data_IF_259160135441
#
_entry.id   IF_259160135441
#
_cell.length_a   1.000
_cell.length_b   1.000
_cell.length_c   1.000
_cell.angle_alpha   90.00
_cell.angle_beta   90.00
_cell.angle_gamma   90.00
#
_symmetry.space_group_name_H-M   'P 1'
#
loop_
_entity.id
_entity.type
_entity.pdbx_description
1 polymer ?
#
# COMPACT_ATOMS: atom_id res chain seq x y z
N UNK A 1 -89.02 -51.52 27.11
CA UNK A 1 -88.81 -50.16 26.53
C UNK A 1 -86.71 -49.85 26.70
N UNK A 2 -86.48 -50.03 25.74
CA UNK A 2 -84.82 -49.63 25.28
C UNK A 2 -84.66 -48.72 24.77
N UNK A 3 -83.95 -47.85 25.71
CA UNK A 3 -83.65 -46.06 24.63
C UNK A 3 -81.96 -47.02 24.81
N UNK A 4 -81.97 -46.47 22.97
CA UNK A 4 -80.37 -46.25 22.86
C UNK A 4 -80.05 -45.07 22.82
N UNK A 5 -78.69 -44.98 23.16
CA UNK A 5 -78.17 -43.67 22.94
C UNK A 5 -76.93 -44.06 21.59
N UNK A 6 -77.07 -43.02 21.39
CA UNK A 6 -76.73 -42.85 19.47
C UNK A 6 -75.68 -42.35 19.95
N UNK A 7 -74.16 -42.87 20.02
CA UNK A 7 -72.79 -41.99 19.84
C UNK A 7 -73.00 -41.48 18.66
N UNK A 8 -72.44 -39.92 18.75
CA UNK A 8 -71.96 -38.80 17.33
C UNK A 8 -70.38 -39.12 17.83
N UNK A 9 -69.79 -39.58 17.04
CA UNK A 9 -68.18 -38.76 17.13
C UNK A 9 -68.26 -37.45 16.36
N UNK A 10 -67.73 -36.64 17.16
CA UNK A 10 -67.86 -35.06 16.68
C UNK A 10 -66.69 -34.99 15.85
N UNK A 11 -67.31 -34.84 14.95
CA UNK A 11 -66.24 -34.32 13.82
C UNK A 11 -65.46 -33.21 14.13
N UNK A 12 -64.42 -33.78 15.36
CA UNK A 12 -63.40 -32.21 15.41
C UNK A 12 -62.34 -31.66 14.03
N UNK A 13 -63.13 -30.58 13.67
CA UNK A 13 -62.28 -30.33 12.44
C UNK A 13 -60.69 -29.58 12.73
N UNK A 14 -59.92 -30.67 12.14
CA UNK A 14 -58.84 -30.43 12.25
C UNK A 14 -58.06 -29.45 11.11
N UNK A 15 -58.13 -27.85 11.29
CA UNK A 15 -57.75 -27.38 11.25
C UNK A 15 -56.78 -26.97 10.86
N UNK A 16 -55.77 -27.65 9.89
CA UNK A 16 -54.97 -27.47 9.37
C UNK A 16 -53.96 -25.89 9.61
N UNK A 17 -53.11 -25.93 9.87
CA UNK A 17 -52.28 -24.70 10.46
C UNK A 17 -51.42 -25.06 10.10
N UNK A 18 -50.49 -25.74 9.11
CA UNK A 18 -49.40 -26.32 8.52
C UNK A 18 -49.16 -24.99 7.21
N UNK A 19 -49.88 -24.02 6.84
CA UNK A 19 -49.49 -22.91 6.29
C UNK A 19 -48.67 -21.66 6.71
N UNK A 20 -48.81 -21.76 8.52
CA UNK A 20 -48.22 -20.71 9.08
C UNK A 20 -47.07 -21.31 9.00
N UNK A 21 -46.47 -22.46 9.50
CA UNK A 21 -45.01 -22.93 9.99
C UNK A 21 -43.78 -22.58 8.49
N UNK A 22 -44.46 -22.88 7.25
CA UNK A 22 -43.59 -22.49 6.30
C UNK A 22 -43.34 -21.12 5.64
N UNK A 23 -44.33 -20.31 6.09
CA UNK A 23 -43.80 -18.63 5.97
C UNK A 23 -42.69 -18.12 7.05
N UNK A 24 -42.77 -18.85 8.44
CA UNK A 24 -42.04 -18.71 9.22
C UNK A 24 -40.48 -19.01 8.86
N UNK A 25 -40.72 -20.21 7.96
CA UNK A 25 -39.36 -20.76 8.22
C UNK A 25 -38.67 -19.70 6.87
N UNK A 26 -39.63 -19.40 5.78
CA UNK A 26 -39.46 -18.83 4.92
C UNK A 26 -38.58 -17.57 5.02
N UNK A 27 -39.13 -16.73 6.27
CA UNK A 27 -39.31 -15.33 6.21
C UNK A 27 -37.55 -15.45 7.39
N UNK A 28 -37.76 -16.92 8.28
CA UNK A 28 -36.34 -16.48 8.74
C UNK A 28 -34.97 -16.79 7.40
N UNK A 29 -35.30 -17.57 6.39
CA UNK A 29 -34.04 -17.79 5.87
C UNK A 29 -34.22 -16.43 5.01
N UNK A 30 -35.23 -15.78 4.35
CA UNK A 30 -35.14 -13.92 3.82
C UNK A 30 -34.38 -12.99 5.25
N UNK A 31 -34.70 -13.40 6.29
CA UNK A 31 -33.74 -12.75 7.14
C UNK A 31 -32.70 -12.98 7.23
N UNK A 32 -31.89 -14.05 7.22
CA UNK A 32 -30.30 -14.91 6.64
C UNK A 32 -29.68 -14.02 5.53
N UNK A 33 -30.65 -14.07 4.26
CA UNK A 33 -30.19 -13.31 3.23
C UNK A 33 -30.32 -12.23 3.69
N UNK A 34 -30.61 -11.59 3.69
CA UNK A 34 -31.11 -9.95 3.84
C UNK A 34 -29.74 -9.32 5.05
N UNK A 35 -29.37 -10.30 6.07
CA UNK A 35 -28.29 -9.90 7.33
C UNK A 35 -26.86 -10.05 6.72
N UNK A 36 -26.64 -11.47 5.33
CA UNK A 36 -25.67 -11.62 4.64
C UNK A 36 -25.66 -10.62 4.08
N UNK A 37 -26.41 -9.95 3.18
CA UNK A 37 -25.92 -9.02 2.13
C UNK A 37 -25.51 -7.71 2.74
N UNK A 38 -26.29 -7.39 4.27
CA UNK A 38 -26.40 -5.86 4.92
C UNK A 38 -24.95 -6.40 5.13
N UNK A 39 -24.17 -7.36 5.63
CA UNK A 39 -22.77 -7.38 6.02
C UNK A 39 -21.61 -7.42 4.80
N UNK A 40 -22.00 -8.23 3.89
CA UNK A 40 -21.35 -8.19 2.46
C UNK A 40 -20.80 -6.65 1.71
N UNK A 41 -21.91 -5.61 1.90
CA UNK A 41 -22.37 -4.29 1.87
C UNK A 41 -21.13 -3.04 2.78
N UNK A 42 -20.79 -3.77 4.11
CA UNK A 42 -20.49 -2.94 5.27
C UNK A 42 -18.93 -2.96 5.56
N UNK A 43 -18.76 -4.63 4.76
CA UNK A 43 -17.25 -5.14 5.52
C UNK A 43 -16.42 -5.08 4.08
N UNK A 44 -17.38 -4.41 2.93
CA UNK A 44 -16.37 -4.46 1.54
C UNK A 44 -15.55 -2.98 1.49
N UNK A 45 -15.93 -1.69 2.31
CA UNK A 45 -15.11 -0.54 2.30
C UNK A 45 -14.12 -0.39 3.23
N UNK A 46 -14.41 -1.55 4.48
CA UNK A 46 -13.23 -1.88 6.04
C UNK A 46 -12.07 -2.50 4.89
N UNK A 47 -12.29 -3.68 4.09
CA UNK A 47 -11.52 -4.56 3.16
C UNK A 47 -10.81 -3.70 2.59
N UNK A 48 -11.53 -2.73 1.56
CA UNK A 48 -10.98 -2.33 0.57
C UNK A 48 -9.54 -0.99 1.64
N UNK A 49 -10.27 -0.58 2.70
CA UNK A 49 -9.14 0.57 2.78
C UNK A 49 -7.80 -0.19 3.45
N UNK A 50 -8.02 -1.44 4.08
CA UNK A 50 -7.32 -2.30 5.32
C UNK A 50 -6.20 -2.57 3.92
N UNK A 51 -6.81 -2.97 2.92
CA UNK A 51 -5.81 -3.73 1.65
C UNK A 51 -4.91 -2.54 0.70
N UNK A 52 -5.81 -1.61 0.62
CA UNK A 52 -4.92 -0.54 0.21
C UNK A 52 -3.82 -0.03 1.60
N UNK A 53 -3.81 0.35 2.73
CA UNK A 53 -2.73 0.59 3.14
C UNK A 53 -1.68 -0.38 3.46
N UNK A 54 -2.02 -1.70 3.81
CA UNK A 54 -1.04 -2.74 3.29
C UNK A 54 -0.60 -2.82 2.56
N UNK A 55 -1.16 -2.79 1.06
CA UNK A 55 -0.42 -2.86 0.25
C UNK A 55 0.76 -1.69 0.21
N UNK A 56 0.10 -0.12 0.33
CA UNK A 56 1.08 0.46 0.38
C UNK A 56 2.37 0.67 1.28
N UNK A 57 1.74 0.35 2.79
CA UNK A 57 3.10 0.13 3.37
C UNK A 57 4.04 -1.35 3.03
N UNK A 58 3.54 -2.16 2.65
CA UNK A 58 3.97 -3.07 1.90
C UNK A 58 4.97 -2.57 1.07
N UNK A 59 5.04 -2.29 -0.14
CA UNK A 59 5.33 -1.68 -1.34
C UNK A 59 6.80 -0.34 -0.63
N UNK A 60 6.30 0.48 0.40
CA UNK A 60 7.03 1.63 0.33
C UNK A 60 8.68 0.83 1.50
N UNK A 61 7.49 -0.44 2.39
CA UNK A 61 9.41 -1.03 3.08
C UNK A 61 9.91 -1.94 1.63
N UNK A 62 9.73 -2.57 0.63
CA UNK A 62 10.63 -3.30 -0.23
C UNK A 62 11.24 -2.67 -1.00
N UNK A 63 10.92 -1.12 -1.36
CA UNK A 63 10.97 0.16 -1.84
C UNK A 63 12.56 0.23 -1.34
N UNK A 64 12.45 1.02 0.04
CA UNK A 64 13.06 1.19 0.72
C UNK A 64 14.46 0.33 1.32
N UNK A 65 13.82 -1.03 1.57
CA UNK A 65 15.10 -2.07 1.74
C UNK A 65 15.83 -2.10 0.19
N UNK A 66 15.23 -2.34 -0.65
CA UNK A 66 15.81 -2.63 -2.24
C UNK A 66 16.53 -1.49 -2.54
N UNK A 67 16.92 -0.56 -2.44
CA UNK A 67 17.39 0.92 -2.55
C UNK A 67 18.03 0.87 -1.17
N UNK A 68 17.96 0.41 -0.23
CA UNK A 68 18.88 0.81 0.76
C UNK A 68 19.98 -0.28 0.42
N UNK A 69 19.58 -1.54 -0.06
CA UNK A 69 20.81 -2.93 0.21
C UNK A 69 21.34 -2.43 -1.13
N UNK A 70 20.76 -2.20 -2.42
CA UNK A 70 21.84 -1.76 -4.09
C UNK A 70 22.43 -0.62 -3.31
N UNK A 71 22.52 0.43 -2.62
CA UNK A 71 23.55 1.56 -2.60
C UNK A 71 24.33 0.88 -1.37
N UNK A 72 23.96 -0.04 -0.50
CA UNK A 72 24.96 -0.08 0.01
C UNK A 72 26.03 -1.08 -0.27
N UNK A 73 25.59 -1.76 -0.77
CA UNK A 73 26.33 -3.32 -1.50
C UNK A 73 27.19 -3.05 -2.21
N UNK A 74 27.12 -1.84 -3.19
CA UNK A 74 28.14 -0.75 -4.44
C UNK A 74 28.98 0.12 -3.51
N UNK A 75 29.60 0.56 -2.32
CA UNK A 75 29.80 1.56 -1.86
C UNK A 75 29.34 2.79 -2.46
N UNK A 76 28.75 2.99 -3.09
CA UNK A 76 27.98 4.11 -3.92
C UNK A 76 28.73 5.32 -3.16
N UNK A 77 29.41 6.05 -3.12
CA UNK A 77 30.05 7.20 -2.85
C UNK A 77 29.58 8.67 -3.76
N UNK A 78 29.09 9.50 -3.62
CA UNK A 78 28.81 11.13 -4.23
C UNK A 78 29.74 11.09 -5.02
N UNK A 79 30.96 10.70 -5.11
CA UNK A 79 32.28 11.02 -6.28
C UNK A 79 32.01 9.70 -7.30
N UNK A 80 31.25 8.72 -6.99
CA UNK A 80 31.02 8.14 -8.12
C UNK A 80 29.87 8.31 -8.87
N UNK A 81 29.37 9.22 -8.59
CA UNK A 81 27.81 9.63 -9.05
C UNK A 81 28.32 10.95 -9.48
N UNK A 82 29.09 11.69 -9.33
CA UNK A 82 29.60 13.15 -9.24
C UNK A 82 30.73 13.71 -9.81
N UNK A 83 31.20 14.01 -10.54
CA UNK A 83 32.76 14.99 -10.93
C UNK A 83 32.91 16.36 -10.93
N UNK A 84 33.23 16.89 -9.96
CA UNK A 84 33.31 18.38 -9.87
C UNK A 84 34.82 18.66 -10.81
N UNK A 85 34.74 19.66 -11.58
CA UNK A 85 35.99 20.17 -11.81
C UNK A 85 35.83 21.27 -11.57
N UNK A 86 37.70 21.42 -10.78
CA UNK A 86 37.71 22.60 -10.22
C UNK A 86 38.96 23.14 -10.75
N UNK A 87 39.19 24.66 -10.55
CA UNK A 87 40.23 25.54 -11.44
C UNK A 87 41.23 25.27 -10.85
N UNK A 88 42.82 26.05 -11.29
CA UNK A 88 44.17 25.48 -10.30
C UNK A 88 44.00 26.65 -8.96
N UNK A 89 42.99 27.28 -8.42
CA UNK A 89 42.76 27.79 -7.42
C UNK A 89 41.83 27.06 -6.97
N UNK A 90 41.08 25.95 -7.14
CA UNK A 90 40.17 25.18 -6.11
C UNK A 90 38.30 25.48 -6.59
N UNK A 91 38.75 26.48 -6.97
CA UNK A 91 37.18 27.00 -7.54
C UNK A 91 36.22 26.07 -8.32
N UNK A 92 34.65 25.62 -7.89
CA UNK A 92 34.26 24.57 -8.89
C UNK A 92 33.64 25.32 -9.80
N UNK A 93 34.01 24.85 -11.35
CA UNK A 93 34.02 24.84 -12.34
C UNK A 93 32.68 24.96 -13.25
N UNK A 94 32.44 23.36 -12.97
CA UNK A 94 31.54 22.55 -13.47
C UNK A 94 30.81 21.18 -12.51
N UNK A 95 30.31 21.00 -12.55
CA UNK A 95 29.66 19.88 -12.18
C UNK A 95 29.13 18.86 -13.21
N UNK A 96 29.64 17.65 -13.45
CA UNK A 96 28.92 16.63 -14.23
C UNK A 96 28.41 15.42 -13.50
N UNK A 97 27.85 14.50 -13.95
CA UNK A 97 27.06 13.66 -13.43
C UNK A 97 27.51 12.10 -14.64
N UNK A 98 27.78 11.49 -13.96
CA UNK A 98 28.12 10.27 -14.12
C UNK A 98 26.82 9.36 -14.70
N UNK A 99 26.27 9.66 -16.00
CA UNK A 99 25.41 8.98 -16.55
C UNK A 99 25.13 7.59 -16.45
N UNK A 100 26.27 7.72 -16.71
CA UNK A 100 26.47 5.57 -16.62
C UNK A 100 26.29 5.03 -15.75
N UNK A 101 27.22 5.45 -14.58
CA UNK A 101 26.70 4.93 -13.34
C UNK A 101 25.38 4.94 -12.62
N UNK A 102 24.65 6.30 -12.71
CA UNK A 102 23.28 6.84 -12.94
C UNK A 102 22.08 5.43 -13.23
N UNK A 103 22.74 5.33 -14.49
CA UNK A 103 21.52 4.76 -15.39
C UNK A 103 21.75 3.00 -14.65
N UNK A 104 22.93 2.49 -14.49
CA UNK A 104 23.58 1.72 -13.50
C UNK A 104 22.53 1.13 -12.06
N UNK A 105 22.47 2.10 -11.63
CA UNK A 105 22.04 1.94 -10.53
C UNK A 105 20.36 2.24 -10.29
N UNK A 106 19.87 2.77 -11.57
CA UNK A 106 18.77 3.00 -11.79
C UNK A 106 17.64 2.17 -12.11
N UNK A 107 18.24 0.77 -12.99
CA UNK A 107 18.30 -0.01 -13.73
C UNK A 107 18.45 -1.30 -12.28
N UNK A 108 19.41 -1.19 -11.70
CA UNK A 108 19.36 -2.60 -10.51
C UNK A 108 18.40 -2.18 -9.54
N UNK A 109 18.27 -1.04 -8.78
CA UNK A 109 17.29 -0.20 -7.94
C UNK A 109 15.47 -0.29 -8.73
N UNK A 110 15.82 -0.44 -9.44
CA UNK A 110 14.28 -0.91 -10.65
C UNK A 110 14.25 -2.22 -10.15
N UNK A 111 15.18 -3.46 -11.02
CA UNK A 111 15.00 -4.36 -10.64
C UNK A 111 14.81 -5.36 -9.23
N UNK A 112 15.66 -4.55 -8.38
CA UNK A 112 15.52 -5.54 -7.13
C UNK A 112 14.24 -5.24 -6.65
N UNK A 113 13.95 -3.79 -6.85
CA UNK A 113 12.38 -3.52 -6.38
C UNK A 113 10.92 -4.41 -7.22
N UNK A 114 11.23 -4.43 -8.20
CA UNK A 114 10.47 -5.29 -9.18
C UNK A 114 10.58 -6.50 -8.76
N UNK A 115 12.06 -7.32 -8.29
CA UNK A 115 11.45 -8.22 -8.00
C UNK A 115 10.69 -9.28 -6.76
N UNK A 116 11.54 -7.87 -5.82
CA UNK A 116 10.71 -8.00 -4.22
C UNK A 116 9.09 -8.16 -4.57
N UNK A 117 8.91 -7.39 -5.26
CA UNK A 117 7.07 -7.13 -5.37
C UNK A 117 6.95 -8.53 -6.14
N UNK A 118 7.36 -8.76 -7.45
CA UNK A 118 7.05 -9.74 -8.40
C UNK A 118 6.75 -11.51 -7.68
N UNK A 119 7.23 -11.51 -6.70
CA UNK A 119 7.67 -12.86 -6.19
C UNK A 119 7.01 -12.94 -4.95
N UNK A 120 6.40 -11.56 -4.48
CA UNK A 120 5.36 -11.99 -3.17
C UNK A 120 4.03 -12.04 -3.28
N UNK A 121 3.43 -13.02 -2.88
CA UNK A 121 1.93 -13.78 -2.36
C UNK A 121 2.41 -13.56 -1.08
N UNK A 122 1.86 -12.33 -0.37
CA UNK A 122 1.96 -12.36 0.77
C UNK A 122 0.40 -12.54 1.47
N UNK A 123 0.71 -13.56 2.41
CA UNK A 123 -0.41 -13.50 3.32
C UNK A 123 -0.24 -12.76 4.75
N UNK A 124 -1.88 -11.74 4.46
CA UNK A 124 -1.68 -10.65 5.91
C UNK A 124 -2.66 -11.27 6.59
N UNK A 125 -3.26 -11.90 7.87
CA UNK A 125 -4.23 -12.23 8.46
C UNK A 125 -4.81 -10.68 9.46
N UNK A 126 -5.66 -11.05 9.14
CA UNK A 126 -6.96 -9.77 9.88
C UNK A 126 -7.24 -9.90 10.56
N UNK A 127 -7.73 -9.51 11.82
CA UNK A 127 -8.88 -10.16 12.72
C UNK A 127 -10.76 -9.98 12.80
N UNK A 128 -11.36 -10.58 12.41
CA UNK A 128 -12.97 -10.83 11.85
C UNK A 128 -13.34 -9.22 12.75
N UNK A 129 -12.95 -9.27 13.95
CA UNK A 129 -13.43 -7.84 15.00
C UNK A 129 -12.61 -6.87 14.15
N UNK A 130 -11.64 -7.02 13.48
CA UNK A 130 -11.23 -5.31 12.51
C UNK A 130 -12.29 -5.40 11.41
N UNK A 131 -12.48 -6.05 11.19
CA UNK A 131 -13.33 -6.11 9.93
C UNK A 131 -14.92 -5.39 10.05
N UNK A 132 -15.32 -6.06 10.85
CA UNK A 132 -16.47 -5.51 11.76
C UNK A 132 -16.70 -4.22 11.48
N UNK A 133 -15.71 -3.44 11.86
CA UNK A 133 -15.81 -1.78 12.26
C UNK A 133 -16.07 -1.40 13.29
N UNK A 134 -16.20 -2.39 14.28
CA UNK A 134 -16.18 -1.89 15.89
C UNK A 134 -15.43 -1.82 16.79
N UNK A 135 -15.47 -0.82 17.76
CA UNK A 135 -14.17 -0.64 18.44
C UNK A 135 -14.06 -1.39 19.74
N UNK A 136 -14.90 -2.12 19.71
CA UNK A 136 -15.43 -3.29 20.86
C UNK A 136 -14.49 -4.30 20.74
N UNK A 137 -14.61 -4.85 19.50
CA UNK A 137 -13.87 -6.14 18.51
C UNK A 137 -12.63 -5.51 17.85
N UNK A 138 -12.38 -4.27 17.85
CA UNK A 138 -11.10 -4.57 16.99
C UNK A 138 -9.65 -5.19 17.55
N UNK A 139 -8.90 -5.95 16.31
CA UNK A 139 -8.01 -6.51 16.77
C UNK A 139 -8.37 -8.16 17.97
N UNK A 140 -9.37 -8.39 17.44
CA UNK A 140 -10.07 -9.88 17.91
C UNK A 140 -10.53 -10.47 17.51
N UNK A 141 -10.69 -11.80 17.82
CA UNK A 141 -11.33 -13.18 16.79
C UNK A 141 -10.77 -13.48 16.20
N UNK A 142 -10.77 -15.09 15.03
CA UNK A 142 -10.06 -15.40 14.15
C UNK A 142 -9.84 -14.48 13.19
N UNK A 143 -8.39 -15.05 12.57
CA UNK A 143 -7.66 -13.99 11.64
C UNK A 143 -8.64 -14.29 10.27
N UNK A 144 -8.71 -13.58 9.61
CA UNK A 144 -9.00 -14.08 8.07
C UNK A 144 -8.04 -13.53 7.34
N UNK A 145 -7.49 -14.70 6.54
CA UNK A 145 -6.22 -14.30 5.87
C UNK A 145 -6.44 -13.69 4.47
N UNK A 146 -5.70 -12.48 4.09
CA UNK A 146 -5.97 -11.91 3.13
C UNK A 146 -4.39 -11.99 2.40
N UNK A 147 -4.84 -12.34 0.79
CA UNK A 147 -3.48 -12.47 0.22
C UNK A 147 -3.29 -11.52 -0.87
N UNK A 148 -2.35 -10.62 -0.47
CA UNK A 148 -1.75 -9.92 -1.19
C UNK A 148 -0.83 -10.50 -2.38
N UNK A 149 -1.47 -10.28 -3.28
CA UNK A 149 -0.84 -10.23 -5.03
C UNK A 149 -0.29 -9.17 -5.10
N UNK A 150 1.33 -8.80 -5.03
CA UNK A 150 1.74 -7.80 -5.72
C UNK A 150 2.42 -7.67 -7.32
N UNK A 151 1.26 -7.20 -7.57
CA UNK A 151 1.53 -7.43 -9.41
C UNK A 151 1.96 -5.52 -9.81
N UNK A 152 2.54 -5.14 -10.03
CA UNK A 152 3.18 -3.61 -10.53
C UNK A 152 4.29 -3.73 -11.16
N UNK A 153 4.55 -2.80 -12.13
CA UNK A 153 5.48 -1.80 -12.94
C UNK A 153 6.25 -0.41 -12.03
N UNK A 154 7.42 -1.34 -11.60
CA UNK A 154 8.05 -0.24 -11.60
C UNK A 154 8.63 0.86 -11.88
N UNK A 155 9.17 1.68 -11.92
CA UNK A 155 9.76 2.67 -12.38
C UNK A 155 10.12 3.69 -11.63
N UNK A 156 11.89 3.87 -11.97
CA UNK A 156 12.32 4.83 -11.11
C UNK A 156 13.44 6.31 -11.78
N UNK A 157 13.46 6.99 -11.12
CA UNK A 157 14.18 8.12 -11.90
C UNK A 157 14.87 8.86 -11.36
N UNK A 158 16.01 10.09 -11.59
CA UNK A 158 16.92 10.74 -10.46
C UNK A 158 16.10 12.14 -10.69
N UNK A 159 16.03 12.61 -9.71
CA UNK A 159 15.79 13.69 -9.54
C UNK A 159 17.16 14.87 -8.95
N UNK A 160 17.37 16.09 -9.50
CA UNK A 160 17.93 16.52 -9.02
C UNK A 160 17.65 17.94 -8.36
N UNK A 161 18.08 18.30 -6.67
CA UNK A 161 17.59 19.87 -6.44
C UNK A 161 18.67 20.61 -5.87
N UNK A 162 18.64 21.81 -6.37
CA UNK A 162 19.80 23.16 -6.28
C UNK A 162 18.90 24.28 -5.01
N UNK A 163 19.17 23.83 -3.42
CA UNK A 163 18.56 24.70 -2.34
C UNK A 163 19.80 25.96 -1.81
N UNK A 164 19.62 26.76 -1.40
CA UNK A 164 20.42 27.83 -0.71
C UNK A 164 21.03 27.03 0.63
N UNK A 165 22.59 27.04 0.70
CA UNK A 165 22.74 26.53 2.77
C UNK A 165 23.30 27.40 3.48
N UNK A 166 23.68 28.52 2.80
CA UNK A 166 23.86 29.78 3.55
C UNK A 166 24.31 30.81 2.83
N UNK A 167 25.44 31.19 3.12
CA UNK A 167 26.21 32.43 2.65
C UNK A 167 26.72 32.22 1.37
N UNK A 168 26.75 32.21 0.12
CA UNK A 168 27.76 31.53 -1.00
C UNK A 168 27.58 29.92 -0.62
N UNK A 169 26.52 29.61 -0.40
CA UNK A 169 26.54 27.83 -0.69
C UNK A 169 25.41 27.47 -1.09
N UNK A 170 25.45 26.71 -1.54
CA UNK A 170 24.08 25.86 -2.77
C UNK A 170 24.41 24.65 -1.73
N UNK A 171 23.47 23.66 -1.52
CA UNK A 171 22.69 22.17 -1.15
C UNK A 171 22.59 21.95 -2.86
N UNK A 172 23.39 21.10 -2.96
CA UNK A 172 23.29 20.07 -4.48
C UNK A 172 22.82 18.91 -3.74
N UNK A 173 21.54 18.15 -4.41
CA UNK A 173 20.83 17.15 -3.63
C UNK A 173 20.22 16.20 -5.03
N UNK A 174 20.53 14.65 -4.73
CA UNK A 174 20.00 13.82 -5.99
C UNK A 174 19.05 13.06 -5.25
N UNK A 175 18.03 12.86 -5.86
CA UNK A 175 16.93 11.72 -5.49
C UNK A 175 16.88 10.66 -6.47
N UNK A 176 16.49 10.12 -5.78
CA UNK A 176 15.93 8.50 -6.85
C UNK A 176 14.20 8.18 -6.37
N UNK A 177 13.70 8.83 -7.47
CA UNK A 177 11.92 8.74 -6.81
C UNK A 177 11.66 7.69 -7.62
N UNK A 178 10.63 6.65 -7.19
CA UNK A 178 10.66 5.23 -7.04
C UNK A 178 9.03 5.00 -7.44
N UNK A 179 8.21 5.14 -8.52
CA UNK A 179 6.77 4.83 -8.74
C UNK A 179 6.63 3.58 -8.98
N UNK A 180 5.63 2.71 -8.03
CA UNK A 180 5.25 1.66 -8.62
C UNK A 180 3.32 1.46 -8.72
N UNK A 181 3.01 0.80 -9.53
CA UNK A 181 1.53 0.29 -8.99
C UNK A 181 1.53 -0.60 -8.74
N UNK A 182 0.54 -0.96 -7.37
CA UNK A 182 0.09 -2.31 -7.09
C UNK A 182 -1.13 -2.71 -7.20
N UNK A 183 -1.19 -3.92 -7.70
CA UNK A 183 -2.65 -4.61 -7.57
C UNK A 183 -2.90 -5.55 -6.69
N UNK A 184 -3.92 -5.37 -5.75
CA UNK A 184 -4.09 -6.43 -4.75
C UNK A 184 -5.44 -7.03 -4.71
N UNK A 185 -5.45 -8.35 -4.43
CA UNK A 185 -7.48 -8.77 -4.55
C UNK A 185 -7.07 -9.74 -3.46
N UNK A 186 -8.43 -9.42 -2.70
CA UNK A 186 -9.18 -10.11 -1.86
C UNK A 186 -10.45 -10.62 -2.53
N UNK A 187 -11.33 -12.01 -2.43
CA UNK A 187 -12.34 -12.33 -2.70
C UNK A 187 -13.57 -11.77 -2.45
N UNK A 188 -13.68 -10.78 -3.52
CA UNK A 188 -15.21 -9.65 -3.01
C UNK A 188 -14.64 -8.30 -3.56
N UNK A 189 -13.17 -7.96 -3.12
CA UNK A 189 -12.87 -6.86 -3.40
C UNK A 189 -11.07 -6.62 -3.77
N UNK A 190 -10.79 -5.66 -4.82
CA UNK A 190 -9.71 -5.85 -5.38
C UNK A 190 -9.52 -4.49 -5.43
N UNK A 191 -8.32 -3.98 -5.51
CA UNK A 191 -7.90 -2.54 -5.15
C UNK A 191 -6.37 -2.25 -6.14
N UNK A 192 -6.57 -1.09 -6.84
CA UNK A 192 -5.28 -0.60 -7.14
C UNK A 192 -4.50 0.66 -6.32
N UNK A 193 -3.23 0.58 -6.06
CA UNK A 193 -2.82 1.53 -5.48
C UNK A 193 -1.13 1.81 -5.77
N UNK A 194 -1.42 2.89 -6.06
CA UNK A 194 -0.42 3.65 -6.79
C UNK A 194 0.68 4.54 -5.43
N UNK A 195 2.03 3.88 -5.42
CA UNK A 195 3.18 4.44 -4.41
C UNK A 195 4.47 5.10 -5.04
N UNK A 196 4.34 6.73 -4.65
CA UNK A 196 5.62 6.87 -5.14
C UNK A 196 6.47 7.33 -3.77
N UNK A 197 7.45 7.28 -4.10
CA UNK A 197 9.12 6.96 -2.67
C UNK A 197 10.11 7.54 -3.52
N UNK A 198 10.53 8.84 -2.53
CA UNK A 198 11.68 9.29 -2.94
C UNK A 198 13.12 9.11 -1.90
N UNK A 199 14.05 8.51 -2.48
CA UNK A 199 15.23 8.09 -1.29
C UNK A 199 16.11 9.07 -1.78
N UNK A 200 17.04 10.26 -0.96
CA UNK A 200 18.43 11.05 -1.37
C UNK A 200 18.88 9.38 -1.28
N UNK A 201 20.10 9.77 -2.44
CA UNK A 201 21.23 8.93 -2.97
C UNK A 201 22.80 9.50 -2.86
N UNK A 202 22.29 11.11 -2.74
CA UNK A 202 23.71 12.13 -2.73
C UNK A 202 23.59 13.19 -2.57
N UNK A 203 24.01 13.83 -1.18
CA UNK A 203 24.10 15.22 -1.00
C UNK A 203 25.43 15.69 -1.07
N UNK A 204 25.43 16.95 -1.38
CA UNK A 204 26.86 17.93 -1.24
C UNK A 204 26.67 19.51 -1.27
N UNK A 205 27.35 19.93 -0.57
CA UNK A 205 27.42 21.46 -0.17
C UNK A 205 28.12 21.95 -0.93
N UNK A 206 27.95 22.77 -2.23
CA UNK A 206 29.08 23.87 -2.96
C UNK A 206 28.80 25.08 -2.29
N UNK A 207 30.60 25.96 -1.92
CA UNK A 207 30.79 26.70 -1.48
C UNK A 207 31.19 27.71 -2.81
N UNK A 208 30.64 28.83 -3.14
CA UNK A 208 30.85 29.97 -3.77
C UNK A 208 31.73 31.35 -3.14
N UNK A 209 32.42 31.65 -3.48
CA UNK A 209 33.04 33.00 -3.24
C UNK A 209 32.44 34.59 -2.51
N UNK A 210 32.54 34.95 -1.66
CA UNK A 210 31.93 35.78 -1.52
C UNK A 210 31.88 37.12 -2.07
N UNK A 211 31.20 37.80 -2.91
CA UNK A 211 31.87 38.68 -3.51
C UNK A 211 32.16 40.36 -2.98
N UNK A 212 33.48 40.78 -3.26
CA UNK A 212 34.18 41.50 -2.72
C UNK A 212 33.67 43.09 -3.01
N UNK A 213 32.45 43.51 -2.19
CA UNK A 213 31.90 45.04 -2.67
C UNK A 213 33.41 46.11 -2.33
N UNK A 214 34.04 46.46 -3.91
CA UNK A 214 35.05 47.50 -4.20
C UNK A 214 34.20 48.51 -3.76
N UNK A 215 33.49 49.35 -2.71
CA UNK A 215 33.22 50.52 -2.21
C UNK A 215 34.16 51.54 -3.06
N UNK A 216 34.37 51.79 -3.67
CA UNK A 216 35.44 53.11 -4.17
C UNK A 216 35.07 54.19 -4.09
N UNK A 217 36.12 54.81 -3.39
CA UNK A 217 35.57 56.01 -2.44
C UNK A 217 36.35 57.12 -3.93
#
# INVERSE_FOLDING_TARGET
MKHWHRYRPGRGAYRGERGGSYRKILLFFLGVVVMGVFLDVQLRPIVKSLTENTAKQTAVSAINQSVLQEISSENISYDDLIQIQRDENGKVLTITTNMAKMNEVKAKVTNAVQNNLNHGHMEVSVPLGTLFGSELLHGRGPGVPLVVTLAGNVTSDFQTNFESAGINQTRHQIYLEVHTGIYSFIPGVDTTTDVTTSVMVAETVIVGEVPQIFLGG
#
